data_IF_289425670817
#
_entry.id   IF_289425670817
#
_cell.length_a   1.000
_cell.length_b   1.000
_cell.length_c   1.000
_cell.angle_alpha   90.00
_cell.angle_beta   90.00
_cell.angle_gamma   90.00
#
_symmetry.space_group_name_H-M   'P 1'
#
loop_
_entity.id
_entity.type
_entity.pdbx_description
1 polymer ?
#
# COMPACT_ATOMS: atom_id res chain seq x y z
N UNK A 1 -4.97 -9.95 3.08
CA UNK A 1 -5.76 -10.61 1.94
C UNK A 1 -5.82 -10.20 0.39
N UNK A 2 -6.13 -8.77 0.32
CA UNK A 2 -6.57 -8.26 -1.28
C UNK A 2 -4.98 -7.53 -1.41
N UNK A 3 -4.00 -7.38 -0.50
CA UNK A 3 -2.87 -7.08 -0.95
C UNK A 3 -2.12 -8.14 -1.36
N UNK A 4 -2.01 -9.47 -0.73
CA UNK A 4 -1.43 -11.01 -0.97
C UNK A 4 -2.06 -11.03 -2.49
N UNK A 5 -3.23 -11.11 -2.68
CA UNK A 5 -3.29 -11.56 -3.80
C UNK A 5 -2.99 -11.06 -4.66
N UNK A 6 -2.71 -9.13 -4.63
CA UNK A 6 -1.98 -9.15 -5.98
C UNK A 6 -0.54 -9.43 -5.72
N UNK A 7 0.23 -9.51 -5.13
CA UNK A 7 1.29 -9.58 -5.33
C UNK A 7 1.37 -11.47 -5.45
N UNK A 8 0.17 -12.09 -5.08
CA UNK A 8 0.09 -13.87 -5.58
C UNK A 8 0.16 -13.18 -7.23
N UNK A 9 -0.61 -12.62 -7.37
CA UNK A 9 -1.21 -12.07 -9.09
C UNK A 9 -0.11 -11.92 -9.66
N UNK A 10 0.49 -11.25 -9.32
CA UNK A 10 1.91 -10.44 -9.82
C UNK A 10 2.70 -11.55 -9.51
N UNK A 11 3.24 -12.53 -8.93
CA UNK A 11 4.39 -13.57 -9.01
C UNK A 11 3.54 -14.57 -10.02
N UNK A 12 2.74 -14.80 -10.29
CA UNK A 12 2.01 -16.02 -10.45
C UNK A 12 2.15 -15.35 -12.46
N UNK A 13 1.67 -14.06 -12.68
CA UNK A 13 1.93 -13.97 -13.97
C UNK A 13 2.61 -13.52 -14.68
N UNK A 14 4.25 -13.52 -14.01
CA UNK A 14 5.36 -13.40 -14.43
C UNK A 14 5.62 -14.86 -14.55
N UNK A 15 5.68 -15.95 -13.52
CA UNK A 15 5.96 -16.85 -13.13
C UNK A 15 5.74 -18.03 -14.61
N UNK A 16 3.98 -17.93 -14.66
CA UNK A 16 3.77 -18.65 -15.99
C UNK A 16 3.74 -18.13 -17.24
N UNK A 17 3.94 -16.63 -17.36
CA UNK A 17 4.33 -16.15 -18.70
C UNK A 17 2.96 -15.79 -19.00
N UNK A 18 1.95 -15.39 -18.47
CA UNK A 18 0.46 -15.46 -18.68
C UNK A 18 0.17 -13.62 -19.44
N UNK A 19 -0.23 -14.04 -20.72
CA UNK A 19 0.18 -12.77 -21.51
C UNK A 19 -0.64 -11.52 -20.71
N UNK A 20 -0.37 -10.48 -20.94
CA UNK A 20 -0.63 -9.29 -20.25
C UNK A 20 -0.54 -9.26 -18.56
N UNK A 21 -0.12 -10.08 -18.07
CA UNK A 21 0.13 -10.24 -16.23
C UNK A 21 1.50 -10.09 -16.35
N UNK A 22 2.52 -10.76 -17.11
CA UNK A 22 3.99 -11.06 -16.90
C UNK A 22 4.34 -9.61 -16.35
N UNK A 23 5.24 -9.23 -15.59
CA UNK A 23 6.05 -8.31 -15.73
C UNK A 23 7.73 -8.08 -16.71
N UNK A 24 8.12 -9.12 -17.07
CA UNK A 24 8.67 -9.59 -18.09
C UNK A 24 8.09 -9.02 -19.53
N UNK A 25 8.40 -7.88 -20.17
CA UNK A 25 8.22 -7.58 -21.04
C UNK A 25 9.14 -7.41 -22.16
N UNK A 26 8.73 -6.81 -23.60
CA UNK A 26 9.62 -6.56 -24.55
C UNK A 26 9.99 -5.24 -24.32
N UNK A 27 8.70 -4.05 -23.63
CA UNK A 27 9.70 -2.89 -23.25
C UNK A 27 10.37 -2.57 -22.31
N UNK A 28 10.08 -3.77 -21.12
CA UNK A 28 10.95 -3.43 -19.97
C UNK A 28 11.86 -3.80 -20.37
N UNK A 29 12.52 -4.79 -21.62
CA UNK A 29 14.01 -5.38 -21.27
C UNK A 29 14.23 -4.59 -22.34
N UNK A 30 13.59 -3.18 -23.05
CA UNK A 30 13.99 -2.03 -24.43
C UNK A 30 14.81 -1.09 -22.97
N UNK A 31 14.22 -1.04 -21.70
CA UNK A 31 14.21 -0.04 -20.84
C UNK A 31 15.62 -0.37 -20.25
N UNK A 32 15.62 -1.61 -19.57
CA UNK A 32 17.19 -2.14 -19.13
C UNK A 32 18.26 -1.43 -20.70
N UNK A 33 18.13 -1.87 -21.31
CA UNK A 33 19.01 -1.29 -23.00
C UNK A 33 19.24 0.24 -23.11
N UNK A 34 18.15 1.07 -22.55
CA UNK A 34 18.27 2.13 -22.34
C UNK A 34 18.94 3.06 -21.18
N UNK A 35 18.48 2.57 -20.04
CA UNK A 35 19.11 2.39 -18.64
C UNK A 35 20.55 1.95 -18.47
N UNK A 36 21.08 1.36 -19.31
CA UNK A 36 22.69 0.34 -19.40
C UNK A 36 22.68 -0.16 -18.34
N UNK A 37 21.83 -1.52 -18.03
CA UNK A 37 21.70 -2.25 -16.53
C UNK A 37 21.60 -3.40 -17.08
N UNK A 38 22.20 -4.44 -16.92
CA UNK A 38 21.89 -5.83 -16.73
C UNK A 38 21.77 -6.26 -18.09
N UNK A 39 22.88 -6.03 -18.57
CA UNK A 39 23.18 -6.52 -20.00
C UNK A 39 23.05 -7.82 -20.27
N UNK A 40 23.35 -8.64 -19.80
CA UNK A 40 22.81 -10.37 -20.10
C UNK A 40 21.65 -10.11 -19.91
N UNK A 41 20.87 -9.20 -19.97
CA UNK A 41 19.16 -9.52 -20.27
C UNK A 41 18.44 -8.47 -21.40
N UNK A 42 19.19 -7.55 -22.08
CA UNK A 42 18.70 -6.35 -22.97
C UNK A 42 18.42 -7.16 -24.45
N UNK A 43 18.18 -6.92 -24.94
CA UNK A 43 17.32 -7.34 -26.48
C UNK A 43 19.32 -6.90 -27.15
N UNK A 44 19.06 -8.57 -27.91
CA UNK A 44 20.36 -8.87 -29.37
C UNK A 44 19.92 -8.30 -29.94
N UNK A 45 20.37 -7.27 -30.82
CA UNK A 45 20.38 -6.83 -32.77
C UNK A 45 21.06 -7.75 -33.18
N UNK A 46 20.23 -8.37 -34.27
CA UNK A 46 21.32 -8.60 -35.52
C UNK A 46 21.15 -8.31 -36.38
N UNK A 47 21.97 -8.42 -37.42
CA UNK A 47 22.46 -7.60 -38.56
C UNK A 47 21.65 -7.73 -39.04
N UNK A 48 20.65 -8.39 -39.31
CA UNK A 48 19.52 -8.79 -40.19
C UNK A 48 17.96 -7.45 -39.62
N UNK A 49 18.53 -6.97 -38.49
CA UNK A 49 17.09 -6.46 -37.75
C UNK A 49 16.41 -7.06 -36.79
N UNK A 50 16.59 -8.16 -36.18
CA UNK A 50 15.95 -9.58 -35.44
C UNK A 50 15.98 -9.25 -34.04
N UNK A 51 15.17 -9.14 -33.48
CA UNK A 51 15.70 -8.60 -31.57
C UNK A 51 15.74 -10.29 -30.54
N UNK A 52 16.43 -11.04 -30.13
CA UNK A 52 16.38 -11.91 -29.34
C UNK A 52 16.43 -11.20 -28.19
N UNK A 53 15.52 -11.83 -27.21
CA UNK A 53 15.47 -11.70 -25.75
C UNK A 53 16.06 -12.30 -24.46
N UNK A 54 17.23 -12.06 -24.27
CA UNK A 54 17.70 -13.85 -23.53
C UNK A 54 16.68 -13.84 -22.14
N UNK A 55 17.11 -15.20 -22.00
CA UNK A 55 15.76 -16.00 -21.10
C UNK A 55 16.17 -15.07 -19.91
N UNK A 56 15.20 -14.83 -18.67
CA UNK A 56 15.15 -14.18 -17.34
C UNK A 56 15.57 -15.33 -16.52
N UNK A 57 16.36 -14.98 -14.92
CA UNK A 57 16.88 -16.36 -14.56
C UNK A 57 15.70 -16.86 -13.74
N UNK A 58 14.23 -16.51 -13.81
CA UNK A 58 12.89 -17.34 -13.70
C UNK A 58 12.26 -17.58 -14.16
N UNK A 59 12.98 -17.67 -15.19
CA UNK A 59 12.31 -18.21 -16.69
C UNK A 59 11.97 -20.23 -16.69
N UNK A 60 10.57 -20.78 -16.39
CA UNK A 60 10.21 -21.85 -16.41
C UNK A 60 10.23 -22.59 -17.81
N UNK A 61 10.76 -23.79 -18.05
CA UNK A 61 10.49 -24.31 -19.45
C UNK A 61 8.72 -24.88 -19.43
N UNK A 62 8.22 -25.40 -20.31
CA UNK A 62 6.47 -25.88 -20.22
C UNK A 62 6.61 -27.21 -19.17
N UNK A 63 7.75 -27.90 -19.20
CA UNK A 63 7.43 -28.91 -18.52
C UNK A 63 7.40 -28.20 -17.14
N UNK A 64 8.67 -27.54 -16.51
CA UNK A 64 9.03 -26.57 -15.00
C UNK A 64 7.27 -25.93 -15.07
N UNK A 65 6.80 -25.40 -15.56
CA UNK A 65 5.47 -24.82 -15.81
C UNK A 65 4.29 -25.77 -14.78
N UNK A 66 4.64 -26.95 -15.90
CA UNK A 66 3.14 -28.24 -15.46
C UNK A 66 4.08 -28.86 -14.55
N UNK A 67 4.75 -28.68 -13.66
CA UNK A 67 5.31 -29.66 -12.75
C UNK A 67 5.20 -28.59 -11.53
N UNK A 68 5.48 -27.44 -11.66
CA UNK A 68 4.87 -25.82 -10.50
C UNK A 68 3.33 -26.58 -10.66
N UNK A 69 2.00 -26.52 -11.45
CA UNK A 69 0.86 -26.57 -11.35
C UNK A 69 1.16 -28.23 -10.96
N UNK A 70 1.51 -28.77 -10.93
CA UNK A 70 0.97 -30.43 -11.21
C UNK A 70 1.15 -30.31 -9.01
N UNK A 71 2.21 -29.51 -8.72
CA UNK A 71 2.42 -29.88 -7.48
C UNK A 71 1.47 -28.85 -6.16
N UNK A 72 1.01 -27.74 -7.01
CA UNK A 72 -0.16 -27.45 -6.49
C UNK A 72 -1.51 -28.05 -6.15
N UNK A 73 -1.34 -28.75 -7.79
CA UNK A 73 -2.90 -29.69 -7.71
C UNK A 73 -2.79 -30.84 -7.07
N UNK A 74 -1.59 -31.39 -6.53
CA UNK A 74 -1.52 -32.74 -6.17
C UNK A 74 -2.10 -32.36 -4.18
N UNK A 75 -2.19 -31.20 -4.07
CA UNK A 75 -1.99 -30.78 -2.76
C UNK A 75 -2.93 -31.69 -1.75
N UNK A 76 -2.89 -32.41 -0.86
CA UNK A 76 -4.10 -33.14 0.24
C UNK A 76 -4.05 -32.09 1.19
N UNK A 77 -5.13 -31.87 1.18
CA UNK A 77 -5.46 -30.50 3.07
C UNK A 77 -6.55 -31.23 3.60
N UNK A 78 -6.53 -31.22 5.14
CA UNK A 78 -7.28 -31.60 5.94
C UNK A 78 -8.83 -31.32 5.51
N UNK A 79 -9.76 -31.53 5.67
CA UNK A 79 -11.10 -31.18 5.73
C UNK A 79 -11.16 -29.83 6.52
N UNK A 80 -12.22 -28.82 6.02
CA UNK A 80 -12.20 -27.80 6.31
C UNK A 80 -10.79 -26.55 6.83
N UNK A 81 -9.68 -26.81 5.80
CA UNK A 81 -8.22 -26.20 5.97
C UNK A 81 -8.38 -25.03 4.99
N UNK A 82 -8.88 -25.38 3.70
CA UNK A 82 -8.53 -24.42 2.52
C UNK A 82 -9.93 -24.79 1.17
N UNK A 83 -10.09 -24.05 0.49
CA UNK A 83 -11.40 -24.62 -0.37
C UNK A 83 -10.42 -25.33 -1.81
N UNK A 84 -11.46 -26.13 -2.19
CA UNK A 84 -10.90 -27.24 -3.27
C UNK A 84 -10.22 -26.16 -4.33
N UNK A 85 -8.59 -26.43 -4.02
CA UNK A 85 -7.73 -25.60 -4.82
C UNK A 85 -7.55 -25.96 -6.12
N UNK A 86 -8.04 -27.46 -6.06
CA UNK A 86 -6.99 -28.19 -7.48
C UNK A 86 -8.15 -27.64 -8.85
N UNK A 87 -9.54 -27.56 -8.07
CA UNK A 87 -10.22 -26.53 -9.22
C UNK A 87 -9.42 -25.38 -9.94
N UNK A 88 -8.94 -24.82 -9.48
CA UNK A 88 -8.13 -23.54 -10.15
C UNK A 88 -7.30 -23.65 -10.59
N UNK A 89 -6.99 -25.38 -11.02
CA UNK A 89 -5.20 -25.46 -11.60
C UNK A 89 -5.91 -26.05 -13.33
N UNK A 90 -5.21 -25.18 -14.10
CA UNK A 90 -5.31 -25.62 -15.35
C UNK A 90 -4.29 -26.26 -15.81
N UNK A 91 -3.65 -27.49 -15.55
CA UNK A 91 -2.22 -28.07 -15.94
C UNK A 91 -1.87 -28.29 -17.03
N UNK A 92 -2.92 -28.64 -17.95
CA UNK A 92 -2.65 -28.26 -19.59
C UNK A 92 -2.20 -27.11 -20.06
N UNK A 93 -3.32 -26.16 -19.60
CA UNK A 93 -2.79 -25.07 -19.58
C UNK A 93 -1.45 -24.01 -19.15
N UNK A 94 -1.47 -24.51 -18.21
CA UNK A 94 -0.11 -24.63 -17.63
C UNK A 94 -0.45 -22.94 -16.75
N UNK A 95 -1.75 -22.60 -16.22
CA UNK A 95 -2.42 -21.70 -15.45
C UNK A 95 -3.22 -21.70 -14.22
N UNK A 96 -3.11 -20.51 -13.19
CA UNK A 96 -4.06 -21.05 -12.29
C UNK A 96 -4.62 -19.92 -12.41
N UNK A 97 -6.31 -20.09 -12.44
CA UNK A 97 -7.36 -19.10 -12.82
C UNK A 97 -8.71 -19.36 -11.49
N UNK A 98 -9.44 -18.31 -11.45
CA UNK A 98 -10.80 -18.63 -11.06
C UNK A 98 -10.84 -18.63 -9.15
N UNK A 99 -9.98 -17.99 -8.68
CA UNK A 99 -9.95 -18.45 -7.31
C UNK A 99 -10.20 -16.94 -6.34
N UNK A 100 -10.25 -17.36 -5.51
CA UNK A 100 -10.25 -15.85 -4.83
C UNK A 100 -9.58 -15.45 -3.98
N UNK A 101 -9.63 -14.13 -3.24
CA UNK A 101 -8.72 -13.82 -2.45
C UNK A 101 -8.08 -14.73 -1.20
N UNK A 102 -9.16 -15.36 -0.48
CA UNK A 102 -8.33 -16.74 0.62
C UNK A 102 -8.06 -17.65 -0.52
N UNK A 103 -8.08 -18.13 -1.25
CA UNK A 103 -7.70 -19.43 -1.92
C UNK A 103 -6.12 -19.00 -1.83
N UNK A 104 -6.04 -17.11 -2.47
CA UNK A 104 -4.51 -16.82 -2.80
C UNK A 104 -3.93 -16.61 -1.62
N UNK A 105 -4.66 -16.25 -0.85
CA UNK A 105 -3.82 -15.89 0.67
C UNK A 105 -3.15 -17.55 1.28
N UNK A 106 -4.29 -18.61 0.59
CA UNK A 106 -3.55 -19.99 1.29
C UNK A 106 -2.48 -20.48 0.15
N UNK A 107 -2.68 -20.24 -0.66
CA UNK A 107 -1.70 -20.55 -2.40
C UNK A 107 -0.45 -19.68 -1.90
N UNK A 108 -0.28 -18.74 -1.59
CA UNK A 108 0.75 -17.62 -1.22
C UNK A 108 1.76 -18.52 -0.03
N UNK A 109 1.24 -18.34 1.22
CA UNK A 109 1.55 -19.00 2.03
C UNK A 109 2.27 -20.11 2.54
N UNK A 110 1.73 -21.33 1.74
CA UNK A 110 1.48 -22.54 1.92
C UNK A 110 2.02 -23.43 0.73
N UNK A 111 1.37 -22.84 -0.39
CA UNK A 111 1.87 -23.55 -1.54
C UNK A 111 3.10 -23.37 -2.25
N UNK A 112 2.99 -21.81 -2.48
CA UNK A 112 3.99 -21.21 -3.57
C UNK A 112 5.35 -21.70 -3.40
N UNK A 113 5.57 -21.33 -1.99
CA UNK A 113 7.36 -21.97 -1.23
C UNK A 113 7.28 -23.33 -2.01
N UNK A 114 6.45 -24.54 -1.63
CA UNK A 114 6.85 -25.53 -2.04
C UNK A 114 6.81 -26.04 -3.85
N UNK A 115 5.82 -25.16 -4.45
CA UNK A 115 6.17 -25.24 -6.44
C UNK A 115 7.20 -24.89 -6.82
N UNK A 116 7.76 -23.19 -6.15
CA UNK A 116 9.26 -22.69 -6.29
C UNK A 116 10.15 -23.52 -6.13
N UNK A 117 10.29 -23.98 -4.48
CA UNK A 117 11.67 -24.70 -4.09
C UNK A 117 11.70 -26.16 -5.08
N UNK A 118 10.43 -26.36 -5.87
CA UNK A 118 10.43 -27.61 -6.66
C UNK A 118 11.15 -27.34 -8.23
N UNK A 119 10.66 -26.38 -8.58
CA UNK A 119 10.43 -25.97 -10.19
C UNK A 119 11.59 -25.13 -10.47
N UNK A 120 12.37 -24.19 -9.32
CA UNK A 120 12.93 -23.00 -9.82
C UNK A 120 14.10 -23.44 -9.21
N UNK A 121 15.48 -22.55 -9.73
CA UNK A 121 16.96 -22.73 -8.97
C UNK A 121 16.60 -21.67 -7.64
N UNK A 122 17.61 -22.04 -6.76
CA UNK A 122 17.83 -21.73 -5.56
C UNK A 122 17.81 -20.17 -5.36
N UNK A 123 18.58 -19.60 -6.02
CA UNK A 123 18.85 -18.09 -5.88
C UNK A 123 17.14 -17.20 -6.25
N UNK A 124 16.60 -17.86 -6.64
CA UNK A 124 14.87 -17.69 -7.34
C UNK A 124 13.93 -17.84 -6.61
N UNK A 125 13.79 -19.16 -6.04
CA UNK A 125 13.19 -19.97 -4.73
C UNK A 125 13.03 -19.50 -3.87
N UNK A 126 14.34 -18.95 -3.20
CA UNK A 126 14.72 -18.53 -1.81
C UNK A 126 14.11 -17.34 -1.37
N UNK A 127 14.15 -16.22 -2.30
CA UNK A 127 13.37 -15.09 -1.98
C UNK A 127 11.84 -15.10 -1.99
N UNK A 128 11.23 -15.82 -3.29
CA UNK A 128 10.07 -15.80 -3.08
C UNK A 128 9.17 -17.23 -1.98
N UNK A 129 10.11 -17.68 -1.42
CA UNK A 129 9.88 -18.18 -0.22
C UNK A 129 9.86 -17.66 1.40
N UNK A 130 10.84 -16.74 1.07
CA UNK A 130 11.20 -15.42 2.11
C UNK A 130 10.02 -14.75 2.34
N UNK A 131 9.38 -14.32 0.87
CA UNK A 131 8.18 -13.71 0.80
C UNK A 131 6.80 -14.10 1.28
N UNK A 132 6.93 -15.18 1.09
CA UNK A 132 5.83 -15.95 1.60
C UNK A 132 5.99 -16.17 2.96
N UNK A 133 6.96 -16.47 3.77
CA UNK A 133 7.28 -16.48 5.10
C UNK A 133 6.82 -14.71 5.57
N UNK A 134 7.05 -14.13 5.23
CA UNK A 134 6.83 -12.82 5.71
C UNK A 134 5.55 -12.31 5.62
N UNK A 135 4.63 -12.64 4.58
CA UNK A 135 3.15 -12.66 4.79
C UNK A 135 2.53 -13.47 5.75
N UNK A 136 3.03 -14.85 5.85
CA UNK A 136 2.56 -15.65 6.75
C UNK A 136 2.58 -15.21 8.31
N UNK A 137 3.67 -14.60 8.78
CA UNK A 137 4.21 -14.12 9.67
C UNK A 137 2.78 -12.58 10.09
N UNK A 138 2.97 -11.96 9.44
CA UNK A 138 2.38 -10.53 9.58
C UNK A 138 0.71 -11.36 9.01
N UNK A 139 0.22 -11.93 9.10
CA UNK A 139 -0.97 -12.56 8.84
C UNK A 139 -1.55 -13.85 9.71
N UNK A 140 -0.62 -13.89 10.77
CA UNK A 140 -0.45 -14.75 12.05
C UNK A 140 -1.72 -13.89 12.85
N UNK A 141 -2.89 -15.25 13.23
CA UNK A 141 -4.03 -14.53 14.36
C UNK A 141 -3.09 -14.31 15.63
N UNK A 142 -1.75 -15.02 16.04
CA UNK A 142 -1.13 -14.22 17.27
C UNK A 142 0.20 -13.58 16.57
N UNK A 143 0.78 -12.14 17.50
CA UNK A 143 1.98 -11.88 16.15
C UNK A 143 2.74 -11.27 17.40
N UNK A 144 3.44 -11.84 17.65
CA UNK A 144 4.85 -11.35 18.77
C UNK A 144 5.05 -9.99 18.59
N UNK A 145 4.83 -8.73 19.40
CA UNK A 145 5.75 -7.64 19.05
C UNK A 145 7.07 -7.57 18.80
N UNK A 146 8.06 -8.86 19.60
CA UNK A 146 9.54 -8.91 18.94
C UNK A 146 9.70 -9.95 18.00
N UNK A 147 9.16 -10.07 17.34
CA UNK A 147 8.78 -10.91 15.95
C UNK A 147 8.65 -9.75 14.77
N UNK A 148 8.31 -8.35 15.42
CA UNK A 148 8.32 -7.72 14.18
C UNK A 148 9.32 -7.33 13.37
N UNK A 149 10.31 -6.26 14.52
CA UNK A 149 12.03 -5.79 14.27
C UNK A 149 12.27 -6.84 13.45
N UNK A 150 12.19 -8.59 13.37
CA UNK A 150 12.53 -9.19 12.88
C UNK A 150 12.22 -9.13 11.59
N UNK A 151 10.92 -9.68 11.38
CA UNK A 151 10.18 -9.49 10.17
C UNK A 151 10.57 -8.23 9.44
N UNK A 152 10.52 -7.39 9.93
CA UNK A 152 10.78 -5.57 9.57
C UNK A 152 12.21 -5.88 8.71
N UNK A 153 13.56 -6.89 9.79
CA UNK A 153 14.35 -6.83 8.46
C UNK A 153 14.40 -7.75 7.69
N UNK A 154 13.95 -8.87 8.35
CA UNK A 154 13.50 -10.02 7.04
C UNK A 154 13.20 -9.27 5.78
N UNK A 155 12.10 -8.54 5.31
CA UNK A 155 11.30 -8.00 4.22
C UNK A 155 12.52 -7.20 3.63
N UNK A 156 13.51 -6.47 4.31
CA UNK A 156 14.14 -4.97 3.70
C UNK A 156 14.94 -6.32 2.69
N UNK A 157 15.77 -7.20 3.08
CA UNK A 157 16.79 -8.47 2.79
C UNK A 157 16.30 -8.78 1.75
N UNK A 158 14.85 -9.65 1.86
CA UNK A 158 13.76 -10.05 1.16
C UNK A 158 13.91 -9.51 -0.45
N UNK A 159 13.58 -7.67 0.03
CA UNK A 159 13.29 -7.30 -1.09
C UNK A 159 14.43 -6.92 -1.85
N UNK A 160 15.48 -6.77 -1.09
CA UNK A 160 16.92 -6.49 -2.30
C UNK A 160 17.30 -7.61 -2.82
N UNK A 161 17.06 -9.06 -2.28
CA UNK A 161 17.06 -10.36 -3.05
C UNK A 161 15.81 -10.25 -4.35
N UNK A 162 14.53 -10.24 -4.14
CA UNK A 162 13.36 -10.12 -5.35
C UNK A 162 14.09 -8.65 -5.99
N UNK A 163 14.91 -7.84 -5.92
CA UNK A 163 15.33 -6.87 -6.64
C UNK A 163 16.72 -7.48 -7.51
N UNK A 164 17.33 -8.62 -6.59
CA UNK A 164 18.37 -9.29 -7.41
C UNK A 164 17.56 -10.11 -8.93
N UNK A 165 16.42 -10.57 -8.63
CA UNK A 165 16.20 -11.35 -8.73
C UNK A 165 15.27 -11.24 -9.90
N UNK A 166 14.51 -9.78 -9.72
CA UNK A 166 12.98 -9.10 -10.35
C UNK A 166 13.86 -7.27 -10.71
N UNK A 167 14.83 -7.22 -10.80
CA UNK A 167 16.04 -6.36 -11.51
C UNK A 167 15.24 -6.32 -12.70
N UNK A 168 14.69 -7.65 -13.39
CA UNK A 168 13.82 -7.85 -14.49
C UNK A 168 12.31 -7.26 -14.35
N UNK A 169 11.54 -6.93 -13.24
CA UNK A 169 10.40 -6.43 -13.24
C UNK A 169 10.13 -5.51 -12.34
N UNK A 170 10.82 -5.13 -11.75
CA UNK A 170 10.70 -3.49 -11.04
C UNK A 170 11.75 -2.54 -11.00
N UNK A 171 11.90 -1.36 -12.29
CA UNK A 171 11.51 0.39 -11.65
C UNK A 171 12.95 0.45 -11.05
N UNK A 172 14.43 0.42 -12.25
CA UNK A 172 15.40 0.97 -12.68
C UNK A 172 15.08 2.50 -13.00
N UNK A 173 14.11 2.61 -13.41
CA UNK A 173 13.17 3.89 -14.05
C UNK A 173 12.65 4.50 -13.06
N UNK A 174 12.45 4.11 -11.96
CA UNK A 174 11.64 4.90 -10.54
C UNK A 174 12.71 5.59 -9.41
N UNK A 175 13.79 4.57 -9.40
CA UNK A 175 14.71 5.14 -8.51
C UNK A 175 16.04 5.70 -8.84
N UNK A 176 16.57 5.51 -10.24
CA UNK A 176 17.46 6.34 -10.73
C UNK A 176 17.02 8.16 -10.25
N UNK A 177 15.56 8.60 -10.55
CA UNK A 177 15.24 9.77 -10.47
C UNK A 177 15.66 10.43 -8.41
N UNK A 178 15.29 9.23 -7.26
CA UNK A 178 16.01 9.32 -6.05
C UNK A 178 17.19 9.24 -6.01
N UNK A 179 18.07 9.07 -6.48
CA UNK A 179 19.68 8.91 -6.40
C UNK A 179 20.16 10.42 -6.07
N UNK A 180 19.94 11.35 -5.01
CA UNK A 180 20.28 12.84 -4.47
C UNK A 180 22.01 12.50 -4.23
N UNK A 181 22.77 11.12 -3.78
CA UNK A 181 24.16 10.98 -3.88
C UNK A 181 24.44 9.99 -4.69
N UNK A 182 25.21 10.01 -5.52
CA UNK A 182 26.40 9.55 -6.43
C UNK A 182 27.25 8.66 -5.99
N UNK A 183 28.09 8.84 -4.52
CA UNK A 183 28.83 8.56 -4.26
C UNK A 183 28.60 6.83 -3.26
N UNK A 184 27.16 7.00 -2.99
CA UNK A 184 26.43 6.19 -2.16
C UNK A 184 25.24 5.49 -2.99
N UNK A 185 25.08 5.22 -4.50
CA UNK A 185 23.89 5.03 -4.66
C UNK A 185 22.88 4.00 -3.94
N UNK A 186 23.13 2.85 -3.40
CA UNK A 186 21.86 1.80 -3.17
C UNK A 186 21.36 2.58 -1.65
N UNK A 187 21.94 3.00 -0.83
CA UNK A 187 21.98 3.92 0.30
C UNK A 187 20.82 5.03 -0.36
N UNK A 188 21.21 5.61 -0.87
CA UNK A 188 19.80 6.89 -1.63
C UNK A 188 18.90 6.10 -2.29
N UNK A 189 18.98 5.52 -2.86
CA UNK A 189 17.45 4.40 -3.39
C UNK A 189 16.59 4.00 -2.19
N UNK A 190 17.22 3.40 -1.35
CA UNK A 190 16.39 2.77 -0.09
C UNK A 190 15.78 3.74 0.60
N UNK A 191 16.66 4.97 0.78
CA UNK A 191 15.63 6.22 1.19
C UNK A 191 14.57 6.80 0.65
N UNK A 192 14.84 6.86 -0.53
CA UNK A 192 14.37 7.29 -1.23
C UNK A 192 12.76 6.78 -1.85
N UNK A 193 12.98 5.43 -1.92
CA UNK A 193 11.66 4.12 -2.00
C UNK A 193 11.22 4.26 -0.28
N UNK A 194 11.51 4.74 0.52
CA UNK A 194 11.19 4.45 1.96
C UNK A 194 10.21 5.87 2.27
N UNK A 195 10.87 7.42 1.68
CA UNK A 195 9.80 8.47 1.25
C UNK A 195 8.67 8.18 0.93
N UNK A 196 9.08 7.42 -0.84
CA UNK A 196 8.17 7.13 -1.96
C UNK A 196 6.92 6.32 -0.90
N UNK A 197 6.97 5.15 -0.43
CA UNK A 197 6.04 4.26 0.20
C UNK A 197 5.31 5.00 1.49
N UNK A 198 6.06 6.09 2.22
CA UNK A 198 5.54 7.16 3.08
C UNK A 198 4.84 7.96 2.37
N UNK A 199 4.86 8.34 1.61
CA UNK A 199 4.13 9.69 0.35
C UNK A 199 2.73 8.74 0.33
N UNK A 200 3.31 7.94 -0.76
CA UNK A 200 1.75 6.94 -1.46
C UNK A 200 1.12 6.06 -0.09
N UNK A 201 1.67 5.53 1.32
CA UNK A 201 0.62 5.69 2.15
C UNK A 201 0.02 6.77 2.48
N UNK A 202 0.86 8.05 3.12
CA UNK A 202 0.19 9.17 3.32
C UNK A 202 -0.96 9.53 2.30
N UNK A 203 -0.85 9.51 0.74
CA UNK A 203 -1.58 9.73 0.21
C UNK A 203 -3.27 8.87 -0.34
N UNK A 204 -2.64 7.59 0.31
CA UNK A 204 -4.23 6.67 0.02
C UNK A 204 -4.71 6.53 1.63
N UNK A 205 -4.03 7.41 2.17
CA UNK A 205 -5.17 7.20 4.06
C UNK A 205 -5.87 8.10 3.36
N UNK A 206 -5.24 9.65 2.59
CA UNK A 206 -6.23 10.89 2.13
C UNK A 206 -7.39 10.57 1.13
N UNK A 207 -6.78 9.41 0.26
CA UNK A 207 -7.63 9.50 -0.79
C UNK A 207 -8.47 8.43 -0.17
N UNK A 208 -8.59 7.73 0.25
CA UNK A 208 -9.67 7.31 1.33
C UNK A 208 -10.90 8.13 1.92
N UNK A 209 -10.37 9.54 1.97
CA UNK A 209 -11.38 10.64 2.69
C UNK A 209 -12.57 10.89 1.72
N UNK A 210 -11.65 10.88 0.02
CA UNK A 210 -12.88 11.05 -0.74
C UNK A 210 -12.25 10.45 -2.00
N UNK A 211 -13.92 10.28 -3.04
CA UNK A 211 -14.27 10.01 -3.97
C UNK A 211 -16.15 10.11 -4.06
N UNK A 212 -16.58 10.66 -5.29
CA UNK A 212 -15.86 11.11 -6.24
C UNK A 212 -16.85 12.24 -6.77
N UNK A 213 -16.28 13.16 -7.18
CA UNK A 213 -16.73 14.18 -8.87
C UNK A 213 -15.31 15.06 -9.00
N UNK A 214 -15.82 14.84 -10.40
CA UNK A 214 -15.40 15.73 -11.40
C UNK A 214 -14.10 16.84 -11.44
N UNK A 215 -13.15 17.01 -12.49
CA UNK A 215 -12.85 18.03 -13.12
C UNK A 215 -11.40 18.48 -13.41
N UNK A 216 -11.11 17.84 -14.75
CA UNK A 216 -10.85 18.35 -15.42
C UNK A 216 -9.70 19.43 -15.97
N UNK A 217 -8.85 19.20 -16.72
CA UNK A 217 -7.25 20.21 -16.78
C UNK A 217 -7.27 21.45 -16.46
N UNK A 218 -6.44 22.16 -15.88
CA UNK A 218 -5.41 22.87 -17.09
C UNK A 218 -4.33 23.47 -16.06
N UNK A 219 -3.35 23.12 -17.06
CA UNK A 219 -1.70 24.40 -17.52
C UNK A 219 -0.53 25.08 -16.31
N UNK A 220 0.45 23.79 -15.87
CA UNK A 220 1.72 24.62 -16.08
C UNK A 220 1.63 26.33 -15.15
N UNK A 221 2.68 25.83 -14.15
CA UNK A 221 3.80 26.62 -14.18
C UNK A 221 4.25 25.70 -12.73
N UNK A 222 6.01 25.65 -13.03
CA UNK A 222 6.64 25.07 -12.08
C UNK A 222 7.04 25.90 -10.76
N UNK A 223 6.39 25.08 -9.60
CA UNK A 223 6.53 25.62 -8.02
C UNK A 223 7.04 23.73 -7.69
N UNK A 224 7.68 23.74 -6.70
CA UNK A 224 8.51 22.79 -6.12
C UNK A 224 7.54 22.28 -5.07
N UNK A 225 7.43 20.83 -5.02
CA UNK A 225 6.59 19.83 -4.26
C UNK A 225 6.50 19.40 -3.11
N UNK A 226 7.09 20.83 -1.99
CA UNK A 226 7.29 20.94 -0.96
C UNK A 226 6.94 22.30 -0.49
N UNK A 227 5.59 22.89 0.27
CA UNK A 227 5.37 23.95 0.75
C UNK A 227 6.57 24.19 2.08
N UNK A 228 7.15 24.98 1.79
CA UNK A 228 8.50 25.61 2.77
C UNK A 228 7.94 25.95 4.20
N UNK A 229 7.31 25.37 5.03
CA UNK A 229 6.27 25.60 6.31
C UNK A 229 7.40 24.69 7.06
N UNK A 230 8.02 25.52 7.83
CA UNK A 230 9.15 25.24 9.05
C UNK A 230 10.05 25.79 9.03
N UNK A 231 10.24 26.47 10.13
CA UNK A 231 11.33 27.09 11.30
C UNK A 231 12.11 25.74 12.01
N UNK A 232 13.60 26.04 11.51
CA UNK A 232 14.17 25.29 12.75
C UNK A 232 14.30 25.48 14.23
N UNK A 233 14.15 24.51 15.61
CA UNK A 233 14.26 25.29 16.45
C UNK A 233 15.75 25.21 16.91
N UNK A 234 16.04 26.52 17.46
CA UNK A 234 17.02 26.91 17.68
C UNK A 234 18.25 27.11 17.64
N UNK A 235 18.76 28.15 16.88
CA UNK A 235 19.96 28.24 16.22
C UNK A 235 20.42 30.09 15.87
N UNK A 236 21.14 30.66 16.41
CA UNK A 236 21.31 31.99 16.62
C UNK A 236 21.37 32.63 14.83
N UNK A 237 21.28 34.19 14.87
CA UNK A 237 21.72 35.18 14.12
C UNK A 237 21.13 35.05 12.86
N UNK A 238 20.23 35.68 12.51
CA UNK A 238 20.46 37.24 11.57
C UNK A 238 18.45 37.72 10.65
N UNK A 239 18.37 39.29 11.20
CA UNK A 239 17.60 39.91 10.89
C UNK A 239 17.33 39.81 9.46
N UNK A 240 16.02 39.83 8.67
CA UNK A 240 15.54 40.28 7.68
C UNK A 240 13.96 40.45 8.05
N UNK A 241 13.39 41.53 7.86
CA UNK A 241 12.42 42.17 7.48
C UNK A 241 10.73 41.82 7.74
N UNK A 242 10.21 42.06 8.15
CA UNK A 242 8.33 42.15 8.16
C UNK A 242 7.79 41.54 6.70
N UNK A 243 7.17 40.54 6.49
CA UNK A 243 6.34 40.45 5.54
C UNK A 243 4.52 39.75 6.36
N UNK A 244 3.92 40.29 6.99
CA UNK A 244 2.12 39.84 7.01
C UNK A 244 1.77 39.14 6.18
N UNK A 245 2.00 37.75 6.26
CA UNK A 245 1.01 37.00 5.50
C UNK A 245 -0.31 37.14 6.11
N UNK A 246 -1.23 37.37 5.35
CA UNK A 246 -2.92 37.18 5.95
C UNK A 246 -2.78 35.59 6.65
N UNK A 247 -3.66 35.14 7.97
CA UNK A 247 -3.69 34.22 8.67
C UNK A 247 -4.17 33.23 7.48
N UNK A 248 -3.83 32.19 7.56
CA UNK A 248 -5.26 30.81 6.95
C UNK A 248 -6.37 30.85 7.63
N UNK A 249 -7.71 31.84 6.93
CA UNK A 249 -9.03 31.86 7.36
C UNK A 249 -9.21 30.25 7.19
N UNK A 250 -9.85 29.68 8.34
CA UNK A 250 -9.97 28.18 8.00
C UNK A 250 -11.92 28.65 8.25
N UNK A 251 -12.50 27.75 6.92
CA UNK A 251 -13.63 28.48 6.74
C UNK A 251 -14.91 27.73 7.64
N UNK A 252 -15.60 28.40 8.29
CA UNK A 252 -17.02 28.25 9.39
C UNK A 252 -16.71 26.69 9.19
N UNK A 253 -17.19 25.89 8.15
CA UNK A 253 -17.75 24.71 7.34
C UNK A 253 -16.65 23.47 7.98
N UNK A 254 -15.15 24.09 8.10
CA UNK A 254 -14.13 23.16 8.44
C UNK A 254 -13.79 23.31 9.90
N UNK A 255 -13.77 24.53 10.23
CA UNK A 255 -13.92 24.51 11.70
C UNK A 255 -14.79 24.05 12.35
N UNK A 256 -16.03 24.27 11.99
CA UNK A 256 -16.88 23.08 12.86
C UNK A 256 -16.62 21.52 12.57
N UNK A 257 -16.18 21.49 11.62
CA UNK A 257 -15.91 19.75 11.26
C UNK A 257 -14.53 19.37 12.19
N UNK A 258 -13.95 19.89 12.41
CA UNK A 258 -13.06 20.18 13.04
C UNK A 258 -12.94 20.08 14.81
N UNK A 259 -13.91 20.92 15.49
CA UNK A 259 -14.05 20.99 16.64
C UNK A 259 -15.09 19.72 16.85
N UNK A 260 -16.01 19.17 15.93
CA UNK A 260 -16.97 18.35 15.56
C UNK A 260 -16.20 17.13 16.18
N UNK A 261 -14.96 17.04 15.29
CA UNK A 261 -14.28 15.49 15.60
C UNK A 261 -13.47 15.65 17.17
N UNK A 262 -13.13 16.54 17.64
CA UNK A 262 -12.24 16.71 18.82
C UNK A 262 -13.67 16.33 20.06
N UNK A 263 -14.51 16.35 19.96
CA UNK A 263 -15.51 16.99 20.99
C UNK A 263 -15.94 15.18 20.95
N UNK A 264 -16.36 14.70 19.77
CA UNK A 264 -16.57 13.00 19.43
C UNK A 264 -16.06 12.10 19.84
N UNK A 265 -14.26 12.39 19.82
CA UNK A 265 -13.02 11.35 20.24
C UNK A 265 -12.51 12.08 21.19
N UNK A 266 -12.48 13.30 22.52
CA UNK A 266 -12.30 13.24 23.67
C UNK A 266 -12.80 12.26 24.58
N UNK A 267 -11.64 11.93 25.41
CA UNK A 267 -12.19 11.06 26.33
C UNK A 267 -12.29 11.75 27.71
N UNK A 268 -13.67 12.34 27.62
CA UNK A 268 -13.86 13.34 28.43
C UNK A 268 -15.19 12.85 29.23
N UNK A 269 -15.18 12.48 30.46
CA UNK A 269 -16.57 12.06 31.18
C UNK A 269 -18.02 12.98 31.00
N UNK A 270 -17.56 14.47 30.98
CA UNK A 270 -18.37 15.36 31.02
C UNK A 270 -19.05 15.76 29.79
N UNK A 271 -18.41 15.88 28.63
CA UNK A 271 -18.73 15.76 26.73
C UNK A 271 -19.15 14.69 26.54
N UNK A 272 -18.89 13.62 27.32
CA UNK A 272 -19.94 12.26 26.95
C UNK A 272 -21.25 12.31 27.75
N UNK A 273 -20.99 13.42 28.59
CA UNK A 273 -22.71 13.01 29.26
C UNK A 273 -23.45 13.74 27.99
N UNK A 274 -22.97 15.28 28.01
CA UNK A 274 -23.67 15.96 26.77
C UNK A 274 -24.17 14.80 25.97
N UNK A 275 -23.23 14.57 24.83
CA UNK A 275 -23.22 13.73 23.96
C UNK A 275 -24.67 12.78 23.96
N UNK A 276 -24.86 12.14 24.97
CA UNK A 276 -25.52 11.27 25.07
C UNK A 276 -27.03 11.64 25.39
N UNK A 277 -27.04 13.15 26.34
CA UNK A 277 -28.38 13.84 26.36
C UNK A 277 -28.74 14.22 24.96
N UNK A 278 -28.11 14.45 24.18
CA UNK A 278 -28.28 15.44 22.64
C UNK A 278 -28.97 14.04 21.91
N UNK A 279 -28.42 12.78 22.05
CA UNK A 279 -28.85 11.55 21.28
C UNK A 279 -29.92 11.50 22.09
N UNK A 280 -30.55 11.37 23.66
CA UNK A 280 -31.84 11.10 24.30
C UNK A 280 -33.14 11.83 23.07
N UNK A 281 -32.32 13.49 23.18
CA UNK A 281 -33.15 14.72 23.13
C UNK A 281 -33.70 14.65 20.74
N UNK A 282 -32.79 14.08 20.35
CA UNK A 282 -32.69 13.91 19.22
C UNK A 282 -33.46 12.76 18.71
N UNK A 283 -33.28 11.50 20.07
CA UNK A 283 -34.63 10.58 19.85
C UNK A 283 -35.69 10.58 19.67
N UNK A 284 -36.24 11.53 20.74
CA UNK A 284 -37.31 12.07 20.99
C UNK A 284 -38.52 12.38 19.94
N UNK A 285 -37.59 12.77 18.82
CA UNK A 285 -38.77 13.41 18.10
C UNK A 285 -38.90 12.68 16.70
N UNK A 286 -39.21 11.16 17.14
CA UNK A 286 -39.88 10.36 16.60
C UNK A 286 -39.44 10.36 14.61
N UNK A 287 -38.24 10.38 14.67
CA UNK A 287 -37.57 10.17 13.41
C UNK A 287 -37.03 8.49 13.13
N UNK A 288 -36.75 8.54 11.69
CA UNK A 288 -35.99 7.15 11.36
C UNK A 288 -34.28 7.79 12.07
N UNK A 289 -34.17 6.41 12.20
CA UNK A 289 -33.41 6.29 13.36
C UNK A 289 -31.83 7.18 12.53
N UNK A 290 -31.32 6.79 11.23
CA UNK A 290 -30.45 7.49 10.51
C UNK A 290 -30.57 8.81 10.34
N UNK A 291 -31.47 9.47 10.21
CA UNK A 291 -32.26 10.96 10.29
C UNK A 291 -32.16 11.58 11.91
N UNK A 292 -32.45 11.01 12.88
CA UNK A 292 -32.03 10.87 13.94
C UNK A 292 -30.21 11.17 14.02
N UNK A 293 -29.56 10.56 13.19
CA UNK A 293 -28.26 10.37 13.71
C UNK A 293 -27.49 11.29 12.70
N UNK A 294 -27.83 11.62 11.78
CA UNK A 294 -27.49 12.91 11.02
C UNK A 294 -28.02 14.51 11.79
N UNK A 295 -29.03 14.68 12.19
CA UNK A 295 -29.50 15.80 12.90
C UNK A 295 -28.50 16.10 13.98
N UNK A 296 -28.42 15.13 15.00
CA UNK A 296 -27.60 14.78 16.06
C UNK A 296 -26.03 14.93 15.52
N UNK A 297 -25.52 14.80 14.83
CA UNK A 297 -24.02 15.10 14.06
C UNK A 297 -24.19 16.42 13.58
N UNK A 298 -25.12 17.46 13.33
CA UNK A 298 -24.93 18.66 12.61
C UNK A 298 -25.41 19.32 13.93
N UNK A 299 -26.37 19.21 14.88
CA UNK A 299 -27.06 20.14 15.47
C UNK A 299 -26.32 20.12 16.89
N UNK A 300 -25.54 19.25 16.90
CA UNK A 300 -24.95 18.82 18.46
C UNK A 300 -24.11 20.09 18.68
N UNK A 301 -23.39 20.95 18.10
CA UNK A 301 -22.04 21.86 18.05
C UNK A 301 -22.94 22.94 18.69
N UNK A 302 -24.14 23.35 18.27
CA UNK A 302 -25.00 24.82 18.23
C UNK A 302 -25.63 24.19 20.01
N UNK A 303 -25.97 23.32 20.07
CA UNK A 303 -27.13 22.86 21.12
C UNK A 303 -25.80 22.40 22.20
N UNK A 304 -24.54 22.17 21.93
CA UNK A 304 -23.62 21.61 23.28
C UNK A 304 -22.91 22.89 23.59
N UNK A 305 -23.10 24.23 22.67
CA UNK A 305 -22.55 25.12 23.13
C UNK A 305 -23.93 26.31 23.86
N UNK A 306 -24.80 26.29 23.46
CA UNK A 306 -26.07 26.44 24.48
C UNK A 306 -26.55 25.74 25.48
N UNK A 307 -26.04 24.71 25.75
CA UNK A 307 -26.48 24.36 26.82
C UNK A 307 -25.18 24.89 27.90
N UNK A 308 -23.78 24.53 27.28
CA UNK A 308 -22.50 25.28 28.36
C UNK A 308 -22.98 26.60 28.54
N UNK A 309 -23.55 27.40 27.97
CA UNK A 309 -24.01 29.25 28.37
C UNK A 309 -25.07 28.89 29.11
N UNK A 310 -25.98 27.83 29.15
CA UNK A 310 -26.83 27.92 30.09
C UNK A 310 -26.53 27.59 31.44
N UNK A 311 -25.26 26.73 31.54
CA UNK A 311 -25.07 26.36 32.80
C UNK A 311 -24.21 27.32 33.72
N UNK A 312 -23.15 27.95 32.83
CA UNK A 312 -22.40 29.14 33.07
C UNK A 312 -23.18 30.38 34.03
N UNK A 313 -24.65 30.06 33.16
CA UNK A 313 -25.54 31.09 33.36
C UNK A 313 -26.41 31.33 34.78
N UNK A 314 -26.27 30.07 34.97
CA UNK A 314 -26.47 29.49 36.62
C UNK A 314 -26.05 29.26 37.43
N UNK A 315 -24.59 29.14 37.28
CA UNK A 315 -23.18 29.43 38.05
C UNK A 315 -22.86 30.29 38.72
N UNK A 316 -23.23 31.45 37.83
CA UNK A 316 -23.14 32.81 38.05
C UNK A 316 -24.23 33.67 39.07
N UNK A 317 -25.34 32.73 39.33
CA UNK A 317 -26.34 33.40 40.07
C UNK A 317 -26.70 32.46 41.36
N UNK A 318 -25.70 31.63 41.96
CA UNK A 318 -25.13 31.36 43.19
C UNK A 318 -24.19 31.52 43.95
#
# INVERSE_FOLDING_TARGET
MHIEKNVFDNANGTLLDIPGKSKDHKNARRDLLELKVMPELQPIVYDDGNEEFPRSRFWMSAEQKRKFCQVIKNVKLPQGYASNISRCLQVGERKITGYKSHDAHFMMNYLLPIAVKKTLPKDVATPLIRLSAFFKGIWSKDVDPRHLDKLQSEIVETLCLLEGVCMELRGIWELKQDVRNKGRPEGSMAEGFQAKECAAFIARYLKKSNNPSHIVDNHSNSKSFFPKVGRPIKGKGRTSKKKKHPGFMIDRIIWAQAHRYVLFNCDCEEVERYINEHQIFVSTQRKRKWNSAQDHSKDFMEWFRDQVDLKLREDERE
#
